data_IF_822105342516
#
_entry.id   IF_822105342516
#
_cell.length_a   1.000
_cell.length_b   1.000
_cell.length_c   1.000
_cell.angle_alpha   90.00
_cell.angle_beta   90.00
_cell.angle_gamma   90.00
#
_symmetry.space_group_name_H-M   'P 1'
#
loop_
_entity.id
_entity.type
_entity.pdbx_description
1 polymer ?
#
# COMPACT_ATOMS: atom_id res chain seq x y z
N UNK A 1 5.39 17.39 -27.31
CA UNK A 1 5.26 17.70 -25.94
C UNK A 1 4.10 17.62 -25.14
N UNK A 2 4.49 16.86 -23.90
CA UNK A 2 3.35 16.75 -22.69
C UNK A 2 2.53 17.58 -22.18
N UNK A 3 1.14 17.39 -22.51
CA UNK A 3 0.57 18.39 -21.99
C UNK A 3 0.73 18.97 -20.59
N UNK A 4 1.27 19.93 -20.51
CA UNK A 4 0.95 20.30 -18.89
C UNK A 4 0.21 20.34 -17.88
N UNK A 5 -1.59 19.98 -18.45
CA UNK A 5 -2.49 19.26 -17.71
C UNK A 5 -1.89 18.01 -17.51
N UNK A 6 -2.07 16.79 -18.46
CA UNK A 6 -1.68 15.77 -17.94
C UNK A 6 -0.37 15.55 -16.87
N UNK A 7 0.80 16.49 -16.69
CA UNK A 7 2.15 16.21 -16.14
C UNK A 7 1.47 16.82 -14.34
N UNK A 8 0.09 17.36 -14.34
CA UNK A 8 -0.31 17.37 -12.87
C UNK A 8 -1.25 16.66 -12.71
N UNK A 9 -2.39 16.27 -13.28
CA UNK A 9 -3.48 15.46 -13.12
C UNK A 9 -3.03 13.93 -12.67
N UNK A 10 -1.88 13.26 -13.53
CA UNK A 10 -1.21 12.00 -13.53
C UNK A 10 -0.91 11.96 -11.52
N UNK A 11 0.01 12.96 -11.63
CA UNK A 11 0.40 12.45 -9.82
C UNK A 11 -1.02 12.84 -8.87
N UNK A 12 -1.60 13.80 -8.96
CA UNK A 12 -2.97 13.50 -7.97
C UNK A 12 -3.79 12.36 -8.57
N UNK A 13 -4.27 12.11 -9.30
CA UNK A 13 -5.05 10.60 -9.62
C UNK A 13 -3.87 8.99 -8.83
N UNK A 14 -2.74 9.72 -9.09
CA UNK A 14 -1.91 8.33 -8.59
C UNK A 14 -2.07 8.63 -6.87
N UNK A 15 -1.62 9.45 -6.56
CA UNK A 15 -1.49 9.81 -4.85
C UNK A 15 -3.60 8.95 -4.65
N UNK A 16 -4.47 9.92 -4.61
CA UNK A 16 -5.86 9.17 -4.73
C UNK A 16 -6.05 7.90 -5.24
N UNK A 17 -5.66 6.98 -6.16
CA UNK A 17 -5.41 5.65 -6.60
C UNK A 17 -4.49 4.63 -5.62
N UNK A 18 -3.68 4.95 -5.44
CA UNK A 18 -2.80 4.54 -4.51
C UNK A 18 -3.32 4.90 -3.13
N UNK A 19 -3.67 5.86 -2.71
CA UNK A 19 -4.51 5.88 -1.36
C UNK A 19 -5.53 4.21 -1.10
N UNK A 20 -6.49 4.35 -2.05
CA UNK A 20 -7.70 3.28 -2.26
C UNK A 20 -7.33 1.78 -2.53
N UNK A 21 -6.10 1.88 -3.24
CA UNK A 21 -5.64 0.59 -4.00
C UNK A 21 -4.91 -0.10 -2.81
N UNK A 22 -4.14 1.11 -1.25
CA UNK A 22 -3.44 0.30 -0.46
C UNK A 22 -4.91 0.00 0.55
N UNK A 23 -5.74 0.73 0.46
CA UNK A 23 -7.28 0.23 1.39
C UNK A 23 -7.17 -1.11 1.33
N UNK A 24 -7.62 -1.05 0.09
CA UNK A 24 -8.12 -2.24 -1.01
C UNK A 24 -7.22 -3.90 -0.55
N UNK A 25 -6.27 -3.61 -1.00
CA UNK A 25 -4.97 -4.29 -0.47
C UNK A 25 -4.87 -5.11 1.03
N UNK A 26 -4.90 -3.97 1.68
CA UNK A 26 -5.17 -4.32 3.08
C UNK A 26 -6.19 -4.89 3.96
N UNK A 27 -7.19 -4.34 3.36
CA UNK A 27 -8.47 -5.49 3.93
C UNK A 27 -8.47 -6.21 3.21
N UNK A 28 -7.80 -6.75 1.87
CA UNK A 28 -8.07 -8.16 0.69
C UNK A 28 -6.99 -9.13 1.93
N UNK A 29 -6.24 -8.41 2.44
CA UNK A 29 -4.86 -9.18 3.06
C UNK A 29 -5.61 -9.56 4.52
N UNK A 30 -6.29 -8.80 4.90
CA UNK A 30 -7.30 -9.30 6.02
C UNK A 30 -8.11 -10.34 6.34
N UNK A 31 -9.07 -10.24 4.91
CA UNK A 31 -9.77 -11.39 4.20
C UNK A 31 -9.08 -12.41 4.70
N UNK A 32 -7.99 -12.73 3.67
CA UNK A 32 -7.31 -13.54 3.25
C UNK A 32 -6.64 -14.52 3.78
N UNK A 33 -6.10 -14.01 5.17
CA UNK A 33 -4.72 -14.38 6.23
C UNK A 33 -5.54 -14.53 7.80
N UNK A 34 -6.52 -13.40 7.90
CA UNK A 34 -7.20 -13.14 8.66
C UNK A 34 -6.62 -12.53 10.11
N UNK A 35 -4.91 -11.60 9.21
CA UNK A 35 -4.10 -11.11 9.81
C UNK A 35 -3.76 -9.57 9.51
N UNK A 36 -3.68 -8.73 10.23
CA UNK A 36 -3.28 -7.29 9.33
C UNK A 36 -2.19 -7.20 8.86
N UNK A 37 -2.55 -6.58 7.32
CA UNK A 37 -1.19 -6.59 6.28
C UNK A 37 0.43 -5.80 7.24
N UNK A 38 1.30 -6.46 6.35
CA UNK A 38 2.56 -6.17 6.96
C UNK A 38 3.33 -4.62 6.78
N UNK A 39 2.80 -4.00 7.20
CA UNK A 39 2.81 -2.47 7.11
C UNK A 39 3.55 -1.71 8.22
N UNK A 40 4.59 -0.58 7.87
CA UNK A 40 5.24 -0.23 9.12
C UNK A 40 4.63 0.29 9.92
N UNK A 41 3.38 0.60 10.14
CA UNK A 41 2.29 1.00 10.71
C UNK A 41 2.05 -0.25 11.77
N UNK A 42 1.20 -1.32 11.09
CA UNK A 42 1.16 -2.78 12.00
C UNK A 42 2.37 -3.47 12.31
N UNK A 43 3.55 -3.22 11.98
CA UNK A 43 4.79 -3.50 12.69
C UNK A 43 5.37 -3.14 13.89
N UNK A 44 4.92 -1.35 13.73
CA UNK A 44 5.43 -0.45 15.31
C UNK A 44 4.15 -0.71 16.08
N UNK A 45 3.09 -0.88 15.82
CA UNK A 45 2.34 -1.12 17.27
C UNK A 45 2.60 -2.32 17.55
N UNK A 46 2.84 -3.60 16.95
CA UNK A 46 3.36 -5.19 17.23
C UNK A 46 3.96 -4.98 18.02
N UNK A 47 5.41 -3.93 17.74
CA UNK A 47 6.34 -3.84 18.43
C UNK A 47 6.30 -3.00 20.09
N UNK A 48 5.06 -2.18 20.13
CA UNK A 48 4.67 -1.35 21.20
C UNK A 48 4.03 -2.46 22.35
N UNK A 49 3.15 -3.05 21.56
CA UNK A 49 2.36 -4.01 22.17
C UNK A 49 3.28 -5.17 22.90
N UNK A 50 3.96 -5.44 22.50
CA UNK A 50 4.92 -6.46 23.12
C UNK A 50 5.88 -5.97 23.95
N UNK A 51 6.26 -4.75 23.73
CA UNK A 51 6.76 -3.85 24.65
C UNK A 51 6.17 -3.77 26.41
N UNK A 52 4.58 -3.29 25.82
CA UNK A 52 4.19 -3.11 26.93
C UNK A 52 3.49 -4.34 27.71
N UNK A 53 3.53 -5.36 26.89
CA UNK A 53 3.03 -6.69 27.52
C UNK A 53 4.62 -7.56 28.65
N UNK A 54 5.74 -7.10 27.79
CA UNK A 54 7.11 -7.20 28.57
C UNK A 54 7.40 -6.32 30.06
N UNK A 55 6.67 -5.20 29.78
CA UNK A 55 6.43 -4.28 31.14
C UNK A 55 5.70 -4.56 32.33
N UNK A 56 4.39 -5.47 31.52
CA UNK A 56 3.07 -5.65 32.44
C UNK A 56 3.48 -7.22 33.32
N UNK A 57 4.49 -8.28 32.29
CA UNK A 57 4.95 -9.24 33.00
C UNK A 57 6.15 -9.09 33.88
N UNK A 58 6.47 -8.02 33.66
CA UNK A 58 7.47 -7.73 35.05
C UNK A 58 7.07 -6.75 35.91
N UNK A 59 5.50 -5.99 35.91
CA UNK A 59 5.41 -5.61 36.94
C UNK A 59 4.54 -6.66 37.88
N UNK A 60 4.09 -7.85 37.08
CA UNK A 60 3.14 -9.19 37.61
C UNK A 60 4.60 -10.33 38.65
N UNK A 61 5.46 -9.77 37.92
CA UNK A 61 6.42 -10.68 38.98
C UNK A 61 7.03 -12.05 38.23
N UNK A 62 7.24 -11.98 36.67
CA UNK A 62 7.67 -12.86 35.43
C UNK A 62 8.88 -13.13 35.71
N UNK A 63 9.18 -14.38 35.52
CA UNK A 63 11.00 -14.86 35.58
C UNK A 63 11.67 -13.50 34.60
N UNK A 64 12.56 -13.71 34.40
CA UNK A 64 13.61 -13.08 33.21
C UNK A 64 13.36 -14.25 31.61
N UNK A 65 13.32 -15.63 32.04
CA UNK A 65 12.76 -16.60 31.29
C UNK A 65 11.78 -16.45 30.47
N UNK A 66 10.74 -16.19 30.80
CA UNK A 66 9.09 -15.75 30.79
C UNK A 66 8.92 -14.34 30.28
N UNK A 67 9.90 -13.59 30.79
CA UNK A 67 9.67 -12.02 30.03
C UNK A 67 10.01 -12.03 28.26
N UNK A 68 11.24 -13.13 28.38
CA UNK A 68 11.95 -13.35 27.21
C UNK A 68 11.14 -14.19 26.31
N UNK A 69 10.22 -15.47 26.67
CA UNK A 69 10.10 -15.73 25.88
C UNK A 69 8.22 -15.00 25.39
N UNK A 70 7.98 -13.51 25.53
CA UNK A 70 7.38 -12.69 25.20
C UNK A 70 8.42 -12.34 23.57
N UNK A 71 8.07 -13.14 22.82
CA UNK A 71 8.54 -13.17 21.45
C UNK A 71 8.62 -11.99 20.62
N UNK A 72 9.47 -11.26 19.66
CA UNK A 72 9.33 -10.52 19.13
C UNK A 72 7.87 -10.58 18.23
N UNK A 73 7.39 -9.54 17.26
CA UNK A 73 6.32 -9.66 16.53
C UNK A 73 6.80 -10.05 15.09
N UNK A 74 8.39 -9.71 14.95
CA UNK A 74 8.96 -9.98 13.52
C UNK A 74 9.71 -11.36 13.53
N UNK A 75 9.48 -12.47 14.38
CA UNK A 75 10.07 -13.59 14.53
C UNK A 75 8.39 -14.27 14.55
N UNK A 76 7.37 -13.88 14.52
CA UNK A 76 6.19 -14.96 13.95
C UNK A 76 5.40 -14.35 12.65
N UNK A 77 5.87 -13.03 12.23
CA UNK A 77 5.59 -13.00 10.69
C UNK A 77 6.80 -13.64 9.92
N UNK A 78 5.87 -14.69 8.62
CA UNK A 78 6.44 -15.45 8.07
C UNK A 78 7.38 -14.74 7.04
N UNK A 79 8.62 -14.72 6.89
CA UNK A 79 9.37 -14.19 5.46
C UNK A 79 8.65 -13.73 4.21
N UNK A 80 7.95 -14.88 4.04
CA UNK A 80 7.40 -15.28 3.06
C UNK A 80 6.30 -14.45 2.76
N UNK A 81 5.27 -13.97 3.58
CA UNK A 81 4.30 -13.45 3.92
C UNK A 81 4.79 -11.97 3.24
N UNK A 82 6.19 -11.55 3.63
CA UNK A 82 6.45 -10.37 3.53
C UNK A 82 7.16 -10.25 2.55
N UNK A 83 7.45 -10.82 1.95
CA UNK A 83 7.91 -11.16 0.04
C UNK A 83 6.31 -11.24 -0.64
N UNK A 84 5.06 -12.04 -0.15
CA UNK A 84 3.98 -12.32 -1.06
C UNK A 84 3.51 -10.22 -1.13
N UNK A 85 3.58 -10.04 0.33
CA UNK A 85 2.65 -8.51 0.29
C UNK A 85 3.57 -7.61 -0.16
N UNK A 86 4.78 -7.46 -0.50
CA UNK A 86 5.72 -6.64 -1.38
C UNK A 86 5.39 -7.07 -3.12
N UNK A 87 5.05 -8.48 -3.23
CA UNK A 87 4.97 -8.71 -4.74
C UNK A 87 4.09 -8.19 -5.37
N UNK A 88 2.90 -8.37 -4.16
CA UNK A 88 1.10 -7.74 -4.13
C UNK A 88 1.10 -6.28 -4.47
N UNK A 89 2.06 -5.84 -3.83
CA UNK A 89 1.81 -4.21 -3.53
C UNK A 89 2.52 -3.86 -4.74
N UNK A 90 3.96 -4.21 -5.28
CA UNK A 90 4.33 -4.02 -6.27
C UNK A 90 3.69 -4.33 -7.74
N UNK A 91 3.14 -5.41 -8.09
CA UNK A 91 2.17 -5.84 -8.93
C UNK A 91 1.08 -4.70 -9.25
N UNK A 92 0.34 -4.19 -8.03
CA UNK A 92 -0.48 -2.98 -7.64
C UNK A 92 -0.34 -1.87 -8.31
N UNK A 93 0.81 -1.24 -7.40
CA UNK A 93 1.29 -0.05 -8.04
C UNK A 93 1.74 0.16 -9.22
N UNK A 94 2.36 -0.94 -9.89
CA UNK A 94 2.79 -1.04 -11.35
C UNK A 94 1.31 -1.17 -12.60
N UNK A 95 0.39 -1.96 -12.30
CA UNK A 95 -1.18 -1.59 -12.77
C UNK A 95 -1.65 -0.44 -12.33
N UNK A 96 -1.64 0.68 -11.12
CA UNK A 96 -2.21 1.84 -11.27
C UNK A 96 -1.19 2.74 -11.94
N UNK A 97 -0.19 2.79 -11.83
CA UNK A 97 0.63 3.37 -13.08
C UNK A 97 0.44 3.37 -14.57
N UNK A 98 0.33 2.05 -14.84
CA UNK A 98 0.15 1.81 -16.69
C UNK A 98 -1.41 2.40 -16.73
N UNK A 99 -2.48 2.23 -15.91
CA UNK A 99 -3.63 2.64 -15.53
C UNK A 99 -3.52 4.04 -15.61
N UNK A 100 -3.02 4.68 -15.02
CA UNK A 100 -2.85 6.69 -15.07
C UNK A 100 -2.05 7.02 -16.25
N UNK A 101 -1.31 6.13 -16.47
CA UNK A 101 -0.58 6.66 -18.10
C UNK A 101 -1.40 6.54 -19.44
N UNK A 102 -2.31 5.12 -19.29
CA UNK A 102 -3.55 5.03 -20.50
C UNK A 102 -4.35 6.38 -20.11
N UNK A 103 -4.77 6.09 -19.11
CA UNK A 103 -6.44 7.21 -18.85
C UNK A 103 -5.67 8.67 -18.88
N UNK A 104 -4.43 9.23 -18.62
CA UNK A 104 -4.26 10.21 -18.85
C UNK A 104 -3.92 10.14 -20.74
N UNK A 105 -3.36 9.91 -21.19
CA UNK A 105 -2.76 9.78 -22.75
C UNK A 105 -4.26 9.62 -23.33
N UNK A 106 -5.65 9.13 -23.01
CA UNK A 106 -6.63 8.95 -23.52
C UNK A 106 -7.50 9.94 -23.72
N UNK A 107 -7.53 10.79 -22.31
CA UNK A 107 -7.79 12.02 -21.78
C UNK A 107 -7.55 12.82 -22.41
N UNK A 108 -5.96 13.36 -22.27
CA UNK A 108 -5.64 14.10 -23.27
C UNK A 108 -5.98 14.28 -25.02
N UNK A 109 -5.88 13.04 -25.09
CA UNK A 109 -6.36 12.93 -26.74
C UNK A 109 -7.67 13.32 -26.82
N UNK A 110 -8.53 12.81 -26.26
CA UNK A 110 -10.18 13.32 -26.07
C UNK A 110 -9.92 15.48 -25.94
N UNK A 111 -9.51 15.64 -25.13
CA UNK A 111 -9.60 16.97 -24.81
C UNK A 111 -8.62 18.13 -25.84
N UNK A 112 -7.32 17.13 -26.81
CA UNK A 112 -6.33 18.13 -27.79
C UNK A 112 -7.22 17.66 -29.16
N UNK A 113 -8.07 16.38 -29.53
CA UNK A 113 -8.58 16.48 -30.49
C UNK A 113 -9.47 17.41 -30.99
N UNK A 114 -8.98 18.29 -31.84
CA UNK A 114 -9.99 19.30 -32.51
C UNK A 114 -11.07 18.43 -33.37
N UNK A 115 -12.16 18.94 -33.40
CA UNK A 115 -13.61 18.43 -34.64
C UNK A 115 -12.48 18.25 -35.42
N UNK A 116 -12.44 17.33 -36.64
CA UNK A 116 -11.98 17.80 -37.94
C UNK A 116 -12.90 19.02 -38.27
N UNK A 117 -12.29 19.77 -39.21
CA UNK A 117 -13.02 20.82 -39.94
C UNK A 117 -13.54 20.45 -41.25
N UNK A 118 -14.79 20.29 -41.19
CA UNK A 118 -15.41 19.83 -42.51
C UNK A 118 -14.47 21.00 -44.10
N UNK A 119 -13.52 20.30 -44.52
CA UNK A 119 -13.29 20.44 -45.95
C UNK A 119 -14.54 21.65 -46.63
N UNK A 120 -13.72 22.66 -46.40
CA UNK A 120 -14.36 23.68 -47.13
C UNK A 120 -13.92 23.43 -49.06
N UNK A 121 -14.80 22.68 -49.89
CA UNK A 121 -14.44 22.67 -50.94
C UNK A 121 -13.94 23.89 -51.53
#
# INVERSE_FOLDING_TARGET
MANPLVSIIVPVAGIIAASVGKKAAETGWGVVFGEDAPTTKSQKAAKKDVAARRKQAKKDGASKAEIQAIRDPDDDQPVWKLMLWALVSGVLLQGLRTAAQRGAKTGAERLTTRRPRPNRG
#
